data_IF_655318332561
#
_entry.id   IF_655318332561
#
_cell.length_a   1.000
_cell.length_b   1.000
_cell.length_c   1.000
_cell.angle_alpha   90.00
_cell.angle_beta   90.00
_cell.angle_gamma   90.00
#
_symmetry.space_group_name_H-M   'P 1'
#
loop_
_entity.id
_entity.type
_entity.pdbx_description
1 polymer ?
#
# COMPACT_ATOMS: atom_id res chain seq x y z
N UNK A 1 38.71 38.24 -0.77
CA UNK A 1 38.03 38.06 0.37
C UNK A 1 36.46 37.30 0.07
N UNK A 2 35.99 38.33 -0.14
CA UNK A 2 34.37 38.80 -0.25
C UNK A 2 33.64 37.75 -1.41
N UNK A 3 34.40 37.94 -2.32
CA UNK A 3 33.84 36.66 -3.48
C UNK A 3 34.00 35.51 -3.22
N UNK A 4 35.23 34.87 -2.69
CA UNK A 4 35.32 33.79 -1.73
C UNK A 4 34.42 33.41 -0.82
N UNK A 5 34.10 33.97 0.09
CA UNK A 5 32.92 33.84 0.93
C UNK A 5 31.34 33.39 0.20
N UNK A 6 31.30 34.45 -1.11
CA UNK A 6 30.04 34.19 -1.97
C UNK A 6 30.40 32.68 -2.19
N UNK A 7 31.01 32.08 -2.92
CA UNK A 7 31.41 30.73 -3.55
C UNK A 7 31.38 29.90 -2.35
N UNK A 8 31.75 29.97 -1.20
CA UNK A 8 31.64 28.91 -0.32
C UNK A 8 29.91 28.47 0.35
N UNK A 9 28.86 29.89 0.75
CA UNK A 9 28.05 29.99 0.60
C UNK A 9 27.31 29.43 0.26
N UNK A 10 27.29 29.60 -1.63
CA UNK A 10 26.39 28.81 -2.41
C UNK A 10 27.01 27.30 -2.56
N UNK A 11 28.48 26.69 -2.16
CA UNK A 11 28.12 25.48 -1.92
C UNK A 11 27.63 24.70 -1.15
N UNK A 12 27.57 25.59 0.42
CA UNK A 12 27.02 25.36 1.32
C UNK A 12 25.23 24.88 0.70
N UNK A 13 24.83 25.83 0.54
CA UNK A 13 23.15 25.58 -0.26
C UNK A 13 23.20 25.01 -1.25
N UNK A 14 23.78 24.27 -2.13
CA UNK A 14 23.86 23.34 -2.94
C UNK A 14 24.10 21.80 -2.01
N UNK A 15 24.45 21.96 -1.21
CA UNK A 15 24.68 20.42 -0.22
C UNK A 15 23.63 19.96 0.15
N UNK A 16 22.37 21.31 0.38
CA UNK A 16 21.41 20.74 0.92
C UNK A 16 20.38 20.57 -0.02
N UNK A 17 20.82 19.25 -1.15
CA UNK A 17 20.33 18.58 -1.66
C UNK A 17 19.81 17.52 -0.69
N UNK A 18 18.50 17.45 -0.17
CA UNK A 18 17.96 16.90 0.99
C UNK A 18 18.24 15.33 0.45
N UNK A 19 19.55 14.49 1.38
CA UNK A 19 19.83 13.05 1.57
C UNK A 19 18.29 12.65 2.08
N UNK A 20 17.41 12.94 1.23
CA UNK A 20 16.08 11.95 2.37
C UNK A 20 16.65 10.44 2.40
N UNK A 21 16.40 10.56 3.76
CA UNK A 21 17.00 9.19 4.03
C UNK A 21 15.54 8.35 4.31
N UNK A 22 15.74 6.86 3.36
CA UNK A 22 14.74 5.77 3.69
C UNK A 22 14.00 5.46 5.33
N UNK A 23 12.80 5.82 5.13
CA UNK A 23 12.04 5.06 6.14
C UNK A 23 11.71 3.41 5.97
N UNK A 24 12.03 2.76 5.38
CA UNK A 24 12.21 1.29 4.74
C UNK A 24 13.27 0.66 5.15
N UNK A 25 13.03 -0.98 5.39
CA UNK A 25 14.54 -1.65 5.61
C UNK A 25 15.42 -1.65 3.82
N UNK A 26 16.51 -1.46 4.23
CA UNK A 26 17.21 -1.18 3.33
C UNK A 26 17.89 -2.65 3.22
N UNK A 27 17.85 -3.67 3.90
CA UNK A 27 18.34 -5.01 3.48
C UNK A 27 16.72 -6.21 3.72
N UNK A 28 17.32 -7.02 3.13
CA UNK A 28 15.88 -8.06 3.32
C UNK A 28 15.58 -8.11 4.99
N UNK A 29 14.90 -8.27 5.39
CA UNK A 29 14.02 -8.23 6.71
C UNK A 29 12.95 -7.40 7.14
N UNK A 30 12.76 -7.06 8.39
CA UNK A 30 11.19 -6.57 9.07
C UNK A 30 11.72 -5.73 9.52
N UNK A 31 11.26 -4.26 9.46
CA UNK A 31 11.30 -3.40 10.34
C UNK A 31 9.58 -2.92 11.06
N UNK A 32 9.95 -2.53 12.57
CA UNK A 32 8.68 -2.62 12.69
C UNK A 32 8.31 -1.51 13.50
N UNK A 33 7.34 -0.55 13.29
CA UNK A 33 6.91 0.80 13.58
C UNK A 33 5.73 0.64 14.76
N UNK A 34 6.03 1.62 15.84
CA UNK A 34 5.33 1.33 16.91
C UNK A 34 4.67 3.00 17.27
N UNK A 35 3.57 3.47 16.71
CA UNK A 35 2.98 4.77 16.95
C UNK A 35 1.77 4.51 17.94
N UNK A 36 1.66 6.09 18.26
CA UNK A 36 0.25 6.25 19.30
C UNK A 36 -1.38 5.17 18.58
N UNK A 37 -1.14 3.53 19.47
CA UNK A 37 -2.55 2.98 18.77
C UNK A 37 -2.51 2.03 18.00
N UNK A 38 -1.42 1.86 17.17
CA UNK A 38 -1.39 0.97 15.99
C UNK A 38 -0.12 0.73 15.91
N UNK A 39 0.37 -0.65 15.38
CA UNK A 39 1.49 -1.18 15.31
C UNK A 39 1.76 -1.46 13.78
N UNK A 40 3.06 -0.90 12.78
CA UNK A 40 3.28 -1.66 11.35
C UNK A 40 3.83 -2.07 11.48
N UNK A 41 4.49 -3.10 10.18
CA UNK A 41 5.42 -3.63 10.01
C UNK A 41 5.65 -3.40 8.42
N UNK A 42 6.95 -3.04 8.27
CA UNK A 42 7.49 -3.28 7.05
C UNK A 42 8.69 -4.62 6.17
N UNK A 43 8.40 -5.34 5.41
CA UNK A 43 9.14 -6.51 4.84
C UNK A 43 9.29 -6.28 3.90
N UNK A 44 10.91 -6.32 3.52
CA UNK A 44 11.56 -6.42 2.33
C UNK A 44 11.84 -7.80 2.18
N UNK A 45 11.30 -7.96 0.45
CA UNK A 45 11.73 -9.33 0.26
C UNK A 45 12.96 -8.82 -0.73
N UNK A 46 13.63 -10.50 -0.71
CA UNK A 46 14.72 -10.24 -2.07
C UNK A 46 14.08 -9.54 -3.29
N UNK A 47 13.17 -10.01 -3.70
CA UNK A 47 13.02 -9.09 -4.92
C UNK A 47 12.67 -7.11 -5.01
N UNK A 48 13.40 -6.93 -4.16
CA UNK A 48 13.04 -5.07 -3.44
C UNK A 48 11.54 -4.64 -3.30
N UNK A 49 11.02 -5.35 -3.24
CA UNK A 49 9.56 -4.98 -3.10
C UNK A 49 9.54 -4.95 -1.62
N UNK A 50 8.69 -3.85 -0.94
CA UNK A 50 8.54 -3.54 0.59
C UNK A 50 6.94 -3.72 0.60
N UNK A 51 6.57 -4.72 1.78
CA UNK A 51 5.07 -4.58 1.95
C UNK A 51 5.19 -4.27 3.59
N UNK A 52 3.84 -3.21 3.51
CA UNK A 52 3.95 -1.82 4.50
C UNK A 52 2.38 -2.45 5.36
N UNK A 53 1.97 -3.10 6.14
CA UNK A 53 0.81 -3.62 6.63
C UNK A 53 0.89 -3.17 8.16
N UNK A 54 -0.47 -3.57 8.56
CA UNK A 54 -0.74 -3.10 10.26
C UNK A 54 -0.34 -4.58 10.99
N UNK A 55 0.22 -4.68 11.77
CA UNK A 55 0.61 -5.89 12.67
C UNK A 55 -0.54 -6.31 12.92
N UNK A 56 -2.22 -5.90 13.16
CA UNK A 56 -3.44 -6.23 13.58
C UNK A 56 -3.96 -6.90 12.45
N UNK A 57 -3.00 -7.41 11.29
CA UNK A 57 -3.88 -7.75 10.20
C UNK A 57 -3.86 -9.23 10.06
N UNK A 58 -5.15 -10.14 10.12
CA UNK A 58 -5.42 -11.86 10.09
C UNK A 58 -4.86 -12.19 9.67
N UNK A 59 -5.23 -11.87 8.05
CA UNK A 59 -4.97 -12.68 6.65
C UNK A 59 -3.43 -12.63 6.12
N UNK A 60 -2.54 -11.22 6.44
CA UNK A 60 -1.44 -11.41 6.25
C UNK A 60 -0.12 -12.91 5.93
N UNK A 61 0.08 -13.15 4.74
CA UNK A 61 0.84 -14.84 5.07
C UNK A 61 0.09 -15.80 5.42
N UNK A 62 -1.81 -15.67 5.33
CA UNK A 62 -2.56 -16.51 5.00
C UNK A 62 -2.81 -17.11 4.11
N UNK A 63 -2.97 -18.79 3.57
CA UNK A 63 -3.02 -19.55 2.07
C UNK A 63 -4.73 -18.63 2.39
N UNK A 64 -5.17 -18.94 1.25
CA UNK A 64 -6.62 -18.40 0.49
C UNK A 64 -7.26 -19.84 0.31
N UNK A 65 -8.43 -20.21 0.83
CA UNK A 65 -8.65 -21.77 0.56
C UNK A 65 -10.54 -21.46 0.91
N UNK A 66 -11.19 -22.68 0.80
CA UNK A 66 -12.39 -22.98 0.88
C UNK A 66 -12.84 -23.56 2.68
N UNK A 67 -13.57 -22.71 3.33
CA UNK A 67 -13.80 -22.68 4.47
C UNK A 67 -13.97 -24.09 5.33
N UNK A 68 -14.79 -25.03 4.55
CA UNK A 68 -15.16 -26.50 4.34
C UNK A 68 -14.52 -27.58 4.01
N UNK A 69 -13.69 -27.41 2.70
CA UNK A 69 -12.86 -28.40 2.36
C UNK A 69 -11.64 -28.23 2.83
N UNK A 70 -11.28 -26.91 2.62
CA UNK A 70 -9.34 -26.54 3.25
C UNK A 70 -8.80 -26.12 1.93
N UNK A 71 -9.39 -27.02 0.26
CA UNK A 71 -8.97 -26.83 -0.85
C UNK A 71 -8.55 -25.32 -1.08
N UNK A 72 -7.66 -25.09 -1.98
CA UNK A 72 -7.16 -24.09 -2.76
C UNK A 72 -8.79 -23.46 -3.89
N UNK A 73 -8.60 -22.72 -3.89
CA UNK A 73 -10.05 -21.84 -4.81
C UNK A 73 -9.78 -22.40 -6.30
N UNK A 74 -11.11 -22.38 -6.84
CA UNK A 74 -10.93 -22.06 -8.39
C UNK A 74 -10.76 -20.83 -9.17
N UNK A 75 -9.85 -20.02 -9.45
CA UNK A 75 -9.70 -18.76 -9.80
C UNK A 75 -10.29 -18.02 -10.75
N UNK A 76 -11.10 -19.38 -11.59
CA UNK A 76 -12.00 -18.66 -12.49
C UNK A 76 -13.53 -18.57 -12.15
N UNK A 77 -13.53 -19.13 -11.20
CA UNK A 77 -15.20 -18.24 -10.56
C UNK A 77 -15.18 -17.45 -9.86
N UNK A 78 -16.00 -16.29 -9.83
CA UNK A 78 -15.97 -15.03 -9.69
C UNK A 78 -16.27 -15.25 -7.80
N UNK A 79 -15.57 -14.36 -7.04
CA UNK A 79 -15.81 -14.29 -5.49
C UNK A 79 -16.70 -13.01 -5.66
N UNK A 80 -16.65 -12.33 -5.79
CA UNK A 80 -17.24 -10.90 -5.84
C UNK A 80 -18.17 -10.56 -7.43
N UNK A 81 -19.17 -9.61 -7.13
CA UNK A 81 -20.31 -9.08 -7.82
C UNK A 81 -19.26 -8.48 -8.91
N UNK A 82 -19.56 -8.35 -10.40
CA UNK A 82 -18.53 -7.78 -11.33
C UNK A 82 -18.65 -6.46 -10.95
N UNK A 83 -20.31 -5.95 -11.36
CA UNK A 83 -20.82 -4.49 -11.38
C UNK A 83 -20.48 -3.63 -10.21
N UNK A 84 -20.64 -4.00 -9.48
CA UNK A 84 -20.12 -3.75 -7.92
C UNK A 84 -18.60 -3.90 -7.63
N UNK A 85 -17.53 -4.73 -8.14
CA UNK A 85 -16.35 -4.96 -8.28
C UNK A 85 -15.65 -3.30 -8.77
N UNK A 86 -16.52 -3.08 -10.27
CA UNK A 86 -15.75 -2.21 -10.73
C UNK A 86 -16.14 -0.33 -9.95
N UNK A 87 -17.30 -0.53 -9.70
CA UNK A 87 -17.46 0.69 -9.00
C UNK A 87 -16.77 0.83 -7.66
N UNK A 88 -16.55 -0.61 -6.81
CA UNK A 88 -15.31 -0.29 -5.34
C UNK A 88 -13.89 0.21 -6.48
N UNK A 89 -13.75 -0.71 -7.08
CA UNK A 89 -12.41 -0.30 -7.69
C UNK A 89 -12.45 1.28 -8.18
N UNK A 90 -13.30 2.45 -8.48
CA UNK A 90 -13.61 3.45 -8.95
C UNK A 90 -13.23 4.46 -7.37
N UNK A 91 -13.86 3.68 -6.30
CA UNK A 91 -13.95 4.01 -4.98
C UNK A 91 -12.71 3.99 -4.47
N UNK A 92 -11.79 3.12 -4.51
CA UNK A 92 -10.83 2.66 -4.06
C UNK A 92 -9.50 4.20 -4.60
N UNK A 93 -10.00 4.38 -6.05
CA UNK A 93 -9.12 5.07 -6.86
C UNK A 93 -9.06 6.48 -6.54
N UNK A 94 -10.52 7.04 -6.44
CA UNK A 94 -10.90 7.90 -5.72
C UNK A 94 -9.96 8.58 -3.86
N UNK A 95 -10.22 7.57 -3.55
CA UNK A 95 -9.62 7.51 -1.95
C UNK A 95 -7.96 7.75 -1.86
N UNK A 96 -7.29 6.87 -3.17
CA UNK A 96 -5.78 7.49 -3.40
C UNK A 96 -5.31 8.59 -3.87
N UNK A 97 -6.14 9.17 -4.95
CA UNK A 97 -6.13 10.05 -5.11
C UNK A 97 -6.07 11.43 -4.65
N UNK A 98 -7.45 11.60 -3.23
CA UNK A 98 -7.39 12.16 -1.87
C UNK A 98 -7.06 12.11 -0.96
N UNK A 99 -5.53 11.22 -1.08
CA UNK A 99 -4.48 11.14 0.34
C UNK A 99 -3.23 11.37 0.07
N UNK A 100 -2.97 11.75 -1.03
CA UNK A 100 -2.16 12.39 -1.88
C UNK A 100 -2.14 13.66 -2.31
N UNK A 101 -0.89 14.66 -1.62
CA UNK A 101 -0.68 15.87 -2.01
C UNK A 101 -0.27 16.09 -3.30
N UNK A 102 -0.61 16.99 -4.55
CA UNK A 102 -0.23 17.09 -5.24
C UNK A 102 1.39 17.46 -5.73
N UNK A 103 2.10 17.68 -4.29
CA UNK A 103 3.61 17.47 -4.38
C UNK A 103 4.22 16.25 -4.31
N UNK A 104 3.82 15.26 -3.50
CA UNK A 104 3.92 14.20 -3.42
C UNK A 104 3.34 12.90 -4.55
N UNK A 105 1.79 13.05 -5.31
CA UNK A 105 1.93 12.71 -6.77
C UNK A 105 3.05 12.59 -7.71
N UNK A 106 3.19 14.44 -8.05
CA UNK A 106 4.39 14.55 -9.02
C UNK A 106 6.04 13.79 -8.40
N UNK A 107 6.32 13.48 -7.16
CA UNK A 107 7.60 13.31 -6.43
C UNK A 107 7.32 11.70 -6.86
N UNK A 108 6.12 10.93 -6.97
CA UNK A 108 5.55 9.42 -7.53
C UNK A 108 5.91 9.48 -8.83
N UNK A 109 5.46 10.04 -9.45
CA UNK A 109 5.43 10.38 -11.20
C UNK A 109 6.71 10.05 -11.60
N UNK A 110 7.58 11.04 -11.08
CA UNK A 110 8.62 11.28 -11.45
C UNK A 110 9.89 10.36 -11.69
N UNK A 111 9.49 9.23 -10.77
CA UNK A 111 10.56 7.59 -10.85
C UNK A 111 9.41 6.92 -11.81
N UNK A 112 9.00 7.07 -12.52
CA UNK A 112 8.17 6.46 -13.68
C UNK A 112 7.70 5.32 -13.17
N UNK A 113 8.02 3.85 -13.86
CA UNK A 113 7.38 2.69 -13.34
C UNK A 113 7.72 2.08 -12.22
N UNK A 114 8.13 2.94 -11.73
CA UNK A 114 8.88 2.75 -10.20
C UNK A 114 8.20 3.18 -9.04
N UNK A 115 7.48 4.17 -9.59
CA UNK A 115 5.97 5.27 -8.84
C UNK A 115 4.95 4.33 -8.81
N UNK A 116 4.84 3.03 -9.02
CA UNK A 116 3.27 2.25 -9.04
C UNK A 116 3.74 1.50 -7.66
N UNK A 117 2.70 2.15 -6.93
CA UNK A 117 2.14 1.37 -6.00
C UNK A 117 1.36 0.34 -6.24
N UNK A 118 0.90 -0.60 -5.06
CA UNK A 118 -0.20 -1.74 -5.14
C UNK A 118 -0.85 -1.69 -3.34
N UNK A 119 -2.48 -2.25 -3.84
CA UNK A 119 -3.17 -2.25 -2.93
C UNK A 119 -3.63 -3.17 -2.93
N UNK A 120 -3.59 -4.16 -1.53
CA UNK A 120 -3.87 -5.31 -1.23
C UNK A 120 -5.12 -5.52 -0.73
N UNK A 121 -6.54 -6.11 -0.84
CA UNK A 121 -7.53 -5.94 0.21
C UNK A 121 -7.62 -7.43 0.42
N UNK A 122 -8.05 -7.65 1.51
CA UNK A 122 -8.43 -8.68 2.31
C UNK A 122 -9.90 -8.73 2.43
N UNK A 123 -10.86 -9.22 2.12
CA UNK A 123 -12.18 -8.82 1.80
C UNK A 123 -12.90 -9.83 2.76
N UNK A 124 -13.23 -9.42 3.68
CA UNK A 124 -14.47 -10.28 4.50
C UNK A 124 -15.88 -11.56 3.69
N UNK A 125 -15.51 -12.39 3.57
CA UNK A 125 -16.66 -13.06 2.77
C UNK A 125 -17.82 -12.90 2.63
N UNK A 126 -18.45 -12.77 3.89
CA UNK A 126 -19.65 -12.26 4.84
C UNK A 126 -20.45 -11.19 4.67
N UNK A 127 -19.48 -10.07 4.57
CA UNK A 127 -20.14 -9.02 4.51
C UNK A 127 -19.72 -8.11 3.22
N UNK A 128 -18.64 -8.52 2.77
CA UNK A 128 -17.94 -7.73 1.69
C UNK A 128 -17.27 -6.36 2.08
N UNK A 129 -16.81 -6.57 3.20
CA UNK A 129 -15.78 -5.09 3.96
C UNK A 129 -14.51 -5.83 3.92
N UNK A 130 -13.98 -4.84 4.06
CA UNK A 130 -11.90 -4.78 3.89
C UNK A 130 -11.23 -5.02 5.25
N UNK A 131 -11.34 -6.21 5.86
CA UNK A 131 -10.70 -6.62 6.85
C UNK A 131 -9.29 -5.83 7.25
N UNK A 132 -8.47 -6.29 6.40
CA UNK A 132 -7.18 -5.86 6.29
C UNK A 132 -6.77 -5.58 4.90
N UNK A 133 -5.95 -4.40 5.00
CA UNK A 133 -4.80 -3.88 4.00
C UNK A 133 -3.50 -3.84 3.81
N UNK A 134 -2.76 -4.37 2.87
CA UNK A 134 -1.33 -4.61 2.50
C UNK A 134 -1.09 -3.46 1.29
N UNK A 135 -0.21 -2.64 1.55
CA UNK A 135 0.46 -1.87 0.15
C UNK A 135 1.46 -2.53 0.12
N UNK A 136 2.01 -2.14 -1.13
CA UNK A 136 3.37 -2.54 -1.53
C UNK A 136 3.82 -1.84 -2.51
N UNK A 137 5.53 -1.65 -2.71
CA UNK A 137 5.69 -0.49 -3.43
C UNK A 137 7.12 -1.43 -3.83
N UNK A 138 7.68 -0.66 -4.31
CA UNK A 138 9.86 -1.17 -4.97
C UNK A 138 10.62 0.05 -4.09
N UNK A 139 11.76 -0.48 -3.80
CA UNK A 139 12.53 0.05 -2.59
C UNK A 139 12.94 1.79 -3.36
N UNK A 140 12.56 1.65 -4.86
CA UNK A 140 13.32 3.28 -5.92
C UNK A 140 12.48 3.66 -6.04
N UNK A 141 10.74 3.44 -4.88
CA UNK A 141 9.71 4.27 -5.88
C UNK A 141 10.21 5.61 -4.64
N UNK A 142 9.64 6.44 -4.49
CA UNK A 142 8.94 7.41 -3.56
C UNK A 142 8.47 7.58 -2.42
N UNK A 143 7.75 6.00 -2.31
CA UNK A 143 7.00 5.57 -1.29
C UNK A 143 8.07 4.75 -0.22
N UNK A 144 9.18 4.87 -0.42
CA UNK A 144 10.31 4.75 0.37
C UNK A 144 10.08 5.82 1.73
N UNK A 145 9.88 6.95 1.16
CA UNK A 145 9.64 8.36 1.98
C UNK A 145 8.49 8.91 2.40
N UNK A 146 7.52 7.98 2.53
CA UNK A 146 5.98 7.98 2.76
C UNK A 146 5.87 7.59 4.22
N UNK A 147 5.55 8.45 5.17
CA UNK A 147 5.32 7.79 6.64
C UNK A 147 4.28 6.74 6.77
N UNK A 148 4.62 5.62 7.64
CA UNK A 148 3.44 4.78 7.80
C UNK A 148 1.83 5.43 7.92
N UNK A 149 2.02 6.53 8.62
CA UNK A 149 0.62 7.08 9.30
C UNK A 149 -0.01 7.82 8.07
N UNK A 150 0.98 7.82 7.01
CA UNK A 150 -0.01 8.15 5.59
C UNK A 150 -0.74 6.64 4.95
N UNK A 151 0.03 5.73 5.13
CA UNK A 151 -0.43 4.08 5.16
C UNK A 151 -1.83 3.88 5.70
N UNK A 152 -1.64 4.58 7.04
CA UNK A 152 -2.62 3.91 8.25
C UNK A 152 -4.17 5.09 7.93
N UNK A 153 -3.76 6.32 7.20
CA UNK A 153 -4.90 7.22 7.06
C UNK A 153 -5.76 6.11 6.30
N UNK A 154 -4.68 6.03 4.92
CA UNK A 154 -5.53 5.36 3.63
C UNK A 154 -6.17 4.22 4.05
N UNK A 155 -5.68 3.25 5.08
CA UNK A 155 -6.48 1.66 5.48
C UNK A 155 -7.45 2.06 5.88
N UNK A 156 -7.22 2.95 7.10
CA UNK A 156 -8.76 3.52 7.45
C UNK A 156 -10.00 4.06 6.27
N UNK A 157 -9.92 5.03 5.72
CA UNK A 157 -10.50 5.45 4.40
C UNK A 157 -10.94 4.01 3.70
N UNK A 158 -10.49 2.94 3.36
CA UNK A 158 -10.57 2.10 2.99
C UNK A 158 -11.52 1.23 3.82
N UNK A 159 -11.32 0.83 4.89
CA UNK A 159 -12.35 -0.02 5.76
C UNK A 159 -13.39 0.66 5.78
N UNK A 160 -13.90 1.99 5.68
CA UNK A 160 -14.70 2.51 6.22
C UNK A 160 -15.47 2.60 5.05
N UNK A 161 -14.75 3.17 3.44
CA UNK A 161 -15.58 3.33 2.64
C UNK A 161 -16.28 2.08 1.43
N UNK A 162 -15.12 1.14 1.62
CA UNK A 162 -15.46 0.43 0.57
C UNK A 162 -16.21 -0.87 1.28
N UNK A 163 -17.34 -1.39 0.51
CA UNK A 163 -17.85 -2.63 0.22
C UNK A 163 -18.29 -3.30 -0.65
N UNK A 164 -18.00 -4.75 -0.79
CA UNK A 164 -17.99 -5.23 -1.92
C UNK A 164 -19.22 -6.47 -1.92
N UNK A 165 -19.97 -6.48 -3.16
CA UNK A 165 -20.84 -7.71 -2.91
C UNK A 165 -20.47 -8.97 -3.48
N UNK A 166 -20.55 -9.79 -2.88
CA UNK A 166 -19.80 -11.20 -2.49
C UNK A 166 -20.90 -12.46 -3.58
N UNK A 167 -19.92 -12.83 -4.07
CA UNK A 167 -20.67 -13.65 -4.93
C UNK A 167 -21.71 -15.18 -3.79
N UNK A 168 -22.06 -16.30 -3.99
CA UNK A 168 -21.99 -17.31 -3.49
C UNK A 168 -20.84 -18.21 -3.04
N UNK A 169 -20.27 -18.17 -4.52
CA UNK A 169 -19.08 -19.14 -4.02
C UNK A 169 -17.86 -18.29 -3.21
N UNK A 170 -17.27 -16.77 -3.62
CA UNK A 170 -16.88 -16.21 -2.43
C UNK A 170 -17.34 -16.47 -1.13
N UNK A 171 -18.48 -16.04 -0.42
CA UNK A 171 -18.85 -16.61 0.73
C UNK A 171 -18.37 -18.05 1.35
N UNK A 172 -18.21 -19.06 0.60
CA UNK A 172 -17.33 -20.44 0.81
C UNK A 172 -15.77 -19.96 1.39
N UNK A 173 -15.24 -18.91 1.29
CA UNK A 173 -14.13 -18.80 1.47
C UNK A 173 -13.20 -18.37 2.47
N UNK A 174 -12.32 -18.11 2.65
CA UNK A 174 -12.14 -17.66 4.28
C UNK A 174 -11.46 -16.10 4.29
N UNK A 175 -11.01 -15.67 2.87
CA UNK A 175 -11.07 -13.90 2.70
C UNK A 175 -11.21 -14.39 1.54
N UNK A 176 -11.84 -12.87 0.68
CA UNK A 176 -11.35 -12.71 -0.59
C UNK A 176 -10.30 -11.44 -1.03
N UNK A 177 -9.14 -12.15 -1.58
CA UNK A 177 -8.21 -11.56 -2.20
C UNK A 177 -8.61 -10.58 -3.17
N UNK A 178 -7.92 -9.16 -3.16
CA UNK A 178 -8.16 -8.11 -4.29
C UNK A 178 -6.81 -7.29 -4.78
N UNK A 179 -6.21 -7.42 -5.77
CA UNK A 179 -5.16 -6.86 -6.22
C UNK A 179 -5.27 -5.08 -6.97
N UNK A 180 -4.81 -4.86 -6.85
CA UNK A 180 -5.26 -3.15 -7.23
C UNK A 180 -3.62 -2.64 -7.54
N UNK A 181 -2.89 -2.38 -8.77
CA UNK A 181 -1.95 -1.17 -9.04
C UNK A 181 -2.25 -0.21 -9.57
N UNK A 182 -1.93 0.88 -8.68
CA UNK A 182 -2.41 2.20 -8.88
C UNK A 182 -0.81 2.83 -9.01
N UNK A 183 -1.21 4.76 -9.75
CA UNK A 183 -0.34 4.96 -10.50
C UNK A 183 -0.72 6.37 -10.47
N UNK A 184 -0.12 7.70 -10.43
CA UNK A 184 -1.01 8.96 -10.12
C UNK A 184 -0.73 9.32 -11.78
N UNK A 185 -1.73 10.29 -12.50
CA UNK A 185 -1.85 10.63 -13.45
C UNK A 185 -1.15 12.16 -13.72
#
# INVERSE_FOLDING_TARGET
MKNILLITLFLFITNCIFSQTSIYPDSVGTKVFYENGYTYQAERLGSGIIKVYNSDNKWINIAKIHKLTGDFPDENTPDLESNEWYKQTENLYSILEESYSNEEKEKIKRVGRKGIGFVELFINPETGKVDDVRFSFFRLSYYMYIPVSKFREIELKIKERLQFEVTDYGKELNYIYDFHNYNFE
#
